data_IF_867867417850
#
_entry.id   IF_867867417850
#
_cell.length_a   1.000
_cell.length_b   1.000
_cell.length_c   1.000
_cell.angle_alpha   90.00
_cell.angle_beta   90.00
_cell.angle_gamma   90.00
#
_symmetry.space_group_name_H-M   'P 1'
#
loop_
_entity.id
_entity.type
_entity.pdbx_description
1 polymer ?
#
# COMPACT_ATOMS: atom_id res chain seq x y z
N UNK A 1 2.00 39.23 -78.26
CA UNK A 1 2.68 38.10 -77.54
C UNK A 1 2.12 38.16 -75.37
N UNK A 2 1.39 37.26 -75.49
CA UNK A 2 1.25 36.49 -74.48
C UNK A 2 1.98 35.99 -73.62
N UNK A 3 2.27 36.03 -72.40
CA UNK A 3 3.18 35.11 -71.42
C UNK A 3 2.41 34.66 -70.72
N UNK A 4 2.12 33.02 -70.68
CA UNK A 4 1.02 32.22 -69.72
C UNK A 4 2.69 32.20 -68.35
N UNK A 5 1.44 32.61 -67.02
CA UNK A 5 2.14 32.30 -65.96
C UNK A 5 1.98 30.98 -65.67
N UNK A 6 2.67 29.53 -65.24
CA UNK A 6 2.45 28.50 -65.09
C UNK A 6 2.02 28.62 -63.51
N UNK A 7 1.03 28.54 -62.58
CA UNK A 7 0.84 28.29 -61.64
C UNK A 7 1.56 26.90 -61.05
N UNK A 8 2.29 26.44 -60.45
CA UNK A 8 2.78 24.97 -59.52
C UNK A 8 2.20 24.87 -58.43
N UNK A 9 0.73 24.01 -58.46
CA UNK A 9 0.55 23.62 -56.94
C UNK A 9 1.12 22.50 -56.48
N UNK A 10 2.04 22.81 -55.04
CA UNK A 10 2.58 21.69 -54.49
C UNK A 10 1.45 20.98 -53.50
N UNK A 11 1.35 20.01 -53.53
CA UNK A 11 0.32 19.54 -52.80
C UNK A 11 1.14 18.59 -51.52
N UNK A 12 0.88 18.91 -50.32
CA UNK A 12 1.16 18.57 -49.43
C UNK A 12 0.31 17.36 -48.69
N UNK A 13 1.18 16.03 -49.09
CA UNK A 13 0.20 15.22 -48.58
C UNK A 13 0.79 14.93 -47.14
N UNK A 14 -0.46 15.33 -46.36
CA UNK A 14 -0.12 14.89 -45.27
C UNK A 14 -0.76 13.07 -44.74
N UNK A 15 0.81 12.85 -44.35
CA UNK A 15 0.95 11.51 -43.67
C UNK A 15 0.20 11.41 -42.27
N UNK A 16 -0.89 11.02 -42.26
CA UNK A 16 -1.52 10.42 -41.14
C UNK A 16 -1.05 9.13 -40.49
N UNK A 17 0.03 9.19 -39.69
CA UNK A 17 0.40 8.34 -38.70
C UNK A 17 -0.26 7.60 -37.77
N UNK A 18 -1.58 6.57 -38.06
CA UNK A 18 -2.05 5.92 -36.84
C UNK A 18 -1.19 5.47 -35.96
N UNK A 19 -1.05 6.31 -34.85
CA UNK A 19 -0.50 5.86 -33.98
C UNK A 19 -1.80 4.75 -33.00
N UNK A 20 -1.00 3.03 -33.30
CA UNK A 20 -1.54 2.21 -32.39
C UNK A 20 -1.54 2.31 -31.24
N UNK A 21 -2.48 2.96 -30.50
CA UNK A 21 -2.38 3.01 -29.26
C UNK A 21 -2.55 1.59 -28.23
N UNK A 22 -1.66 0.83 -28.34
CA UNK A 22 -1.32 -0.14 -27.27
C UNK A 22 -2.03 0.21 -26.15
N UNK A 23 -3.25 -0.55 -25.66
CA UNK A 23 -4.10 -0.28 -24.13
C UNK A 23 -3.18 0.57 -23.31
N UNK A 24 -3.00 1.82 -23.10
CA UNK A 24 -2.60 2.24 -22.14
C UNK A 24 -3.82 1.97 -20.64
N UNK A 25 -3.49 1.33 -19.66
CA UNK A 25 -4.43 1.42 -18.45
C UNK A 25 -4.74 2.71 -18.40
N UNK A 26 -6.14 2.69 -18.42
CA UNK A 26 -6.79 4.20 -17.74
C UNK A 26 -6.11 4.90 -16.32
N UNK A 27 -5.61 5.79 -16.53
CA UNK A 27 -5.00 6.28 -15.16
C UNK A 27 -5.82 6.37 -13.85
N UNK A 28 -5.04 6.62 -12.82
CA UNK A 28 -5.76 6.43 -12.00
C UNK A 28 -6.83 8.14 -11.28
N UNK A 29 -7.56 8.47 -10.58
CA UNK A 29 -7.99 9.45 -10.17
C UNK A 29 -7.97 9.48 -9.20
N UNK A 30 -7.28 11.04 -8.82
CA UNK A 30 -6.39 11.49 -7.72
C UNK A 30 -8.25 11.59 -6.30
N UNK A 31 -7.64 11.03 -5.19
CA UNK A 31 -9.12 11.06 -4.54
C UNK A 31 -9.76 10.02 -4.26
N UNK A 32 -9.43 9.12 -5.26
CA UNK A 32 -10.36 7.85 -5.26
C UNK A 32 -9.46 6.70 -4.38
N UNK A 33 -9.95 5.58 -4.13
CA UNK A 33 -9.38 4.21 -3.68
C UNK A 33 -9.15 3.17 -4.74
N UNK A 34 -8.11 2.90 -4.34
CA UNK A 34 -7.54 1.45 -4.98
C UNK A 34 -7.48 -0.08 -4.56
N UNK A 35 -8.08 -0.68 -4.80
CA UNK A 35 -8.20 -2.27 -4.28
C UNK A 35 -7.84 -3.10 -4.65
N UNK A 36 -6.79 -3.95 -4.20
CA UNK A 36 -6.60 -4.79 -5.08
C UNK A 36 -7.22 -6.46 -4.08
N UNK A 37 -8.14 -6.81 -5.59
CA UNK A 37 -8.51 -7.48 -5.71
C UNK A 37 -8.16 -9.25 -5.68
N UNK A 38 -7.55 -10.12 -5.31
CA UNK A 38 -7.53 -11.68 -5.72
C UNK A 38 -8.35 -12.13 -5.90
N UNK A 39 -8.27 -13.26 -7.36
CA UNK A 39 -8.93 -13.73 -7.83
C UNK A 39 -9.66 -14.05 -9.20
N UNK A 40 -9.84 -15.23 -9.99
CA UNK A 40 -10.86 -14.71 -11.57
C UNK A 40 -11.78 -15.32 -11.33
N UNK A 41 -12.65 -15.31 -10.59
CA UNK A 41 -14.17 -15.62 -10.84
C UNK A 41 -14.53 -17.28 -10.40
N UNK A 42 -13.27 -17.80 -10.36
CA UNK A 42 -13.14 -19.47 -10.15
C UNK A 42 -12.85 -19.91 -9.10
N UNK A 43 -13.29 -21.04 -8.44
CA UNK A 43 -12.65 -21.33 -7.13
C UNK A 43 -11.50 -22.45 -7.81
N UNK A 44 -10.02 -21.91 -8.11
CA UNK A 44 -8.82 -22.68 -8.31
C UNK A 44 -8.19 -23.06 -7.01
N UNK A 45 -7.59 -24.28 -7.03
CA UNK A 45 -6.25 -24.58 -6.70
C UNK A 45 -4.88 -24.20 -7.15
N UNK A 46 -4.23 -23.50 -6.44
CA UNK A 46 -2.69 -22.91 -6.98
C UNK A 46 -2.92 -21.58 -6.76
N UNK A 47 -1.80 -20.94 -7.87
CA UNK A 47 -2.07 -19.31 -7.57
C UNK A 47 -3.20 -18.82 -8.53
N UNK A 48 -3.74 -17.58 -8.12
CA UNK A 48 -4.59 -16.96 -8.50
C UNK A 48 -3.59 -15.47 -8.93
N UNK A 49 -4.53 -14.50 -10.06
CA UNK A 49 -4.28 -13.43 -10.30
C UNK A 49 -4.50 -12.40 -9.35
N UNK A 50 -3.73 -10.98 -9.13
CA UNK A 50 -4.30 -10.06 -8.30
C UNK A 50 -4.64 -8.64 -9.68
N UNK A 51 -5.46 -8.02 -9.45
CA UNK A 51 -6.15 -6.91 -10.11
C UNK A 51 -6.67 -5.67 -9.44
N UNK A 52 -5.73 -4.56 -9.11
CA UNK A 52 -6.21 -2.94 -8.83
C UNK A 52 -7.53 -2.40 -9.10
N UNK A 53 -8.12 -2.49 -9.01
CA UNK A 53 -9.60 -1.80 -8.75
C UNK A 53 -9.52 -0.60 -8.32
N UNK A 54 -10.23 0.42 -9.02
CA UNK A 54 -10.41 1.56 -8.87
C UNK A 54 -11.91 1.98 -8.22
N UNK A 55 -11.89 2.61 -7.00
CA UNK A 55 -13.29 2.85 -6.68
C UNK A 55 -13.64 4.40 -6.26
N UNK A 56 -14.62 4.87 -6.28
CA UNK A 56 -14.67 6.20 -5.87
C UNK A 56 -15.04 6.22 -4.40
N UNK A 57 -14.86 7.30 -3.57
CA UNK A 57 -14.68 7.11 -2.01
C UNK A 57 -16.50 6.99 -1.42
N UNK A 58 -17.44 6.46 -2.44
CA UNK A 58 -18.75 6.13 -1.71
C UNK A 58 -18.65 5.21 -2.48
N UNK A 59 -18.01 4.19 -2.99
CA UNK A 59 -17.77 3.06 -3.37
C UNK A 59 -18.33 2.49 -4.78
N UNK A 60 -18.31 3.47 -5.88
CA UNK A 60 -18.63 3.48 -7.08
C UNK A 60 -17.77 2.53 -7.61
N UNK A 61 -17.47 1.20 -8.23
CA UNK A 61 -16.18 1.46 -9.15
C UNK A 61 -16.31 2.24 -10.14
N UNK A 62 -15.16 2.48 -10.67
CA UNK A 62 -14.71 3.14 -11.70
C UNK A 62 -14.93 3.20 -13.28
N UNK A 63 -14.34 1.79 -12.99
CA UNK A 63 -13.67 0.77 -14.20
C UNK A 63 -12.71 0.86 -14.82
N UNK A 64 -11.82 2.16 -14.03
CA UNK A 64 -10.00 1.28 -13.77
C UNK A 64 -9.95 0.04 -13.37
N UNK A 65 -9.23 -0.58 -14.19
CA UNK A 65 -8.82 -1.89 -13.99
C UNK A 65 -7.09 -2.14 -14.29
N UNK A 66 -6.24 -2.38 -13.06
CA UNK A 66 -4.92 -2.73 -13.72
C UNK A 66 -4.44 -4.41 -13.36
N UNK A 67 -4.16 -4.97 -14.28
CA UNK A 67 -4.12 -6.67 -14.05
C UNK A 67 -2.57 -6.69 -13.76
N UNK A 68 -2.30 -7.31 -12.62
CA UNK A 68 -0.99 -7.58 -12.35
C UNK A 68 -0.19 -8.54 -13.70
N UNK A 69 0.93 -8.81 -13.78
CA UNK A 69 1.75 -9.54 -14.73
C UNK A 69 1.36 -11.11 -13.90
N UNK A 70 0.96 -11.91 -14.35
CA UNK A 70 0.86 -13.54 -14.08
C UNK A 70 1.84 -14.96 -14.24
N UNK A 71 2.43 -13.94 -15.51
CA UNK A 71 3.82 -14.66 -16.42
C UNK A 71 4.86 -13.65 -16.49
N UNK A 72 6.02 -14.55 -16.48
CA UNK A 72 7.36 -13.40 -16.69
C UNK A 72 7.75 -13.25 -18.21
N UNK A 73 8.01 -11.77 -18.87
CA UNK A 73 8.12 -11.34 -19.70
C UNK A 73 9.07 -10.38 -19.76
N UNK A 74 10.26 -10.64 -20.31
CA UNK A 74 11.90 -9.73 -19.63
C UNK A 74 12.04 -9.45 -18.65
N UNK A 75 12.14 -7.82 -18.19
CA UNK A 75 12.49 -7.68 -16.73
C UNK A 75 10.77 -7.87 -16.30
N UNK A 76 9.82 -7.64 -16.84
CA UNK A 76 8.65 -7.51 -16.44
C UNK A 76 7.86 -9.53 -15.34
N UNK A 77 8.12 -8.91 -14.26
CA UNK A 77 8.09 -10.61 -13.23
C UNK A 77 6.45 -10.37 -12.54
N UNK A 78 6.07 -12.07 -12.78
CA UNK A 78 4.92 -12.55 -12.21
C UNK A 78 4.48 -12.20 -10.73
N UNK A 79 3.25 -11.16 -10.55
CA UNK A 79 3.01 -11.00 -8.87
C UNK A 79 1.37 -12.13 -9.48
N UNK A 80 1.57 -12.82 -8.48
CA UNK A 80 0.28 -13.50 -8.40
C UNK A 80 0.06 -13.92 -6.14
N UNK A 81 -1.38 -14.12 -6.20
CA UNK A 81 -1.38 -14.54 -4.92
C UNK A 81 -1.27 -16.57 -4.70
N UNK A 82 -0.65 -16.88 -3.63
CA UNK A 82 -0.55 -18.23 -4.33
C UNK A 82 -1.88 -19.09 -4.09
N UNK A 83 -2.96 -18.71 -3.30
CA UNK A 83 -4.15 -19.24 -3.57
C UNK A 83 -5.36 -18.21 -3.05
N UNK A 84 -6.45 -17.99 -3.44
CA UNK A 84 -7.51 -17.53 -3.22
C UNK A 84 -7.34 -17.18 -1.39
N UNK A 85 -7.49 -18.27 -0.50
CA UNK A 85 -7.29 -18.26 1.01
C UNK A 85 -6.16 -17.41 1.43
N UNK A 86 -4.80 -17.04 0.61
CA UNK A 86 -4.01 -16.72 1.66
C UNK A 86 -4.51 -15.17 1.75
N UNK A 87 -4.70 -15.08 3.08
CA UNK A 87 -5.17 -13.75 3.66
C UNK A 87 -3.65 -12.76 3.98
N UNK A 88 -2.72 -13.20 4.12
CA UNK A 88 -1.04 -12.28 4.41
C UNK A 88 -0.92 -11.55 2.58
N UNK A 89 -1.55 -11.49 1.84
CA UNK A 89 -1.30 -11.10 0.79
C UNK A 89 -2.15 -10.07 0.24
N UNK A 90 -1.45 -9.10 -0.66
CA UNK A 90 -2.09 -7.90 -1.54
C UNK A 90 -3.04 -6.60 -0.90
N UNK A 91 -1.44 -6.60 0.22
CA UNK A 91 -1.98 -5.06 0.85
C UNK A 91 -1.01 -4.17 -0.13
N UNK A 92 -1.81 -3.15 -0.15
CA UNK A 92 -1.56 -1.83 -1.04
C UNK A 92 -0.98 -0.77 -0.26
N UNK A 93 0.14 -0.56 -0.55
CA UNK A 93 0.71 0.97 -0.30
C UNK A 93 0.53 1.83 -0.80
N UNK A 94 0.44 3.11 -0.65
CA UNK A 94 0.99 4.46 -1.46
C UNK A 94 2.58 4.81 -0.77
N UNK A 95 3.31 5.17 -2.18
CA UNK A 95 4.68 5.94 -1.89
C UNK A 95 4.19 6.90 -0.74
N UNK A 96 5.61 7.51 0.19
CA UNK A 96 5.31 8.59 0.80
C UNK A 96 5.79 9.92 -0.07
N UNK A 97 5.88 10.03 -1.06
CA UNK A 97 5.58 10.99 -2.24
C UNK A 97 4.14 11.06 -2.64
N UNK A 98 3.30 10.04 -2.32
CA UNK A 98 2.45 9.79 -3.36
C UNK A 98 2.22 9.52 -4.42
N UNK A 99 3.34 9.27 -5.04
CA UNK A 99 3.44 9.13 -6.68
C UNK A 99 3.20 7.46 -7.35
N UNK A 100 3.41 6.31 -6.06
CA UNK A 100 3.31 4.86 -6.52
C UNK A 100 2.38 4.44 -5.56
N UNK A 101 2.04 3.07 -6.07
CA UNK A 101 1.41 2.14 -5.25
C UNK A 101 2.39 0.91 -5.22
N UNK A 102 2.68 0.29 -3.91
CA UNK A 102 3.43 -0.77 -4.10
C UNK A 102 2.78 -1.83 -3.74
N UNK A 103 3.28 -3.17 -4.13
CA UNK A 103 2.71 -4.62 -3.73
C UNK A 103 3.54 -5.44 -3.70
N UNK A 104 3.38 -6.56 -2.91
CA UNK A 104 4.28 -7.50 -3.11
C UNK A 104 3.44 -9.34 -3.60
N UNK A 105 4.52 -9.78 -4.05
CA UNK A 105 3.43 -11.11 -4.34
C UNK A 105 4.48 -12.07 -4.31
N UNK A 106 3.82 -13.55 -4.63
CA UNK A 106 4.52 -14.52 -5.21
C UNK A 106 4.66 -14.48 -6.59
N UNK A 107 6.13 -15.11 -7.34
CA UNK A 107 6.21 -14.98 -8.46
C UNK A 107 5.49 -15.99 -9.07
N UNK A 108 5.99 -16.78 -10.76
CA UNK A 108 5.00 -17.62 -11.21
C UNK A 108 5.33 -19.23 -10.47
N UNK A 109 6.76 -18.86 -9.32
CA UNK A 109 7.04 -20.14 -8.56
C UNK A 109 6.70 -19.49 -7.18
N UNK A 110 5.83 -19.86 -6.64
CA UNK A 110 5.28 -19.50 -5.40
C UNK A 110 6.16 -20.11 -3.98
N UNK A 111 7.15 -21.00 -4.31
CA UNK A 111 7.69 -21.59 -3.41
C UNK A 111 8.91 -20.72 -3.27
N UNK A 112 9.42 -20.41 -4.29
CA UNK A 112 11.15 -19.84 -4.57
C UNK A 112 11.02 -18.15 -4.71
N UNK A 113 10.27 -17.49 -5.84
CA UNK A 113 10.09 -15.94 -5.74
C UNK A 113 9.44 -15.52 -5.38
N UNK A 114 9.45 -14.13 -5.22
CA UNK A 114 8.91 -12.82 -4.41
C UNK A 114 8.96 -12.17 -5.40
N UNK A 115 7.87 -11.20 -5.34
CA UNK A 115 8.14 -9.85 -6.77
C UNK A 115 7.40 -8.92 -6.16
N UNK A 116 8.26 -7.80 -6.05
CA UNK A 116 7.28 -6.44 -6.04
C UNK A 116 7.18 -5.80 -7.04
N UNK A 117 5.92 -5.05 -7.18
CA UNK A 117 5.86 -4.41 -8.10
C UNK A 117 5.46 -2.63 -7.38
N UNK A 118 6.14 -2.02 -8.62
CA UNK A 118 5.49 -0.24 -8.41
C UNK A 118 4.27 -0.11 -9.32
N UNK A 119 3.81 0.28 -8.88
CA UNK A 119 2.99 1.36 -9.84
C UNK A 119 2.23 3.15 -9.77
N UNK A 120 2.39 3.29 -11.34
CA UNK A 120 2.39 4.63 -11.07
C UNK A 120 1.33 5.36 -11.31
N UNK A 121 0.69 6.28 -11.46
CA UNK A 121 -0.18 7.14 -11.68
C UNK A 121 -1.22 6.85 -13.50
N UNK A 122 -0.39 6.67 -14.24
CA UNK A 122 -0.75 6.04 -15.27
C UNK A 122 -1.58 4.43 -15.11
N UNK A 123 -0.97 3.26 -14.16
CA UNK A 123 -1.39 2.27 -14.10
C UNK A 123 -0.15 1.51 -14.88
N UNK A 124 0.99 1.92 -14.92
CA UNK A 124 2.26 1.80 -15.67
C UNK A 124 3.03 0.54 -14.36
N UNK A 125 3.33 -0.68 -14.87
CA UNK A 125 3.43 -1.45 -13.76
C UNK A 125 4.87 -1.49 -13.90
N UNK A 126 6.25 -1.56 -12.88
CA UNK A 126 7.22 -1.91 -12.73
C UNK A 126 7.45 -3.27 -11.73
N UNK A 127 7.33 -4.32 -12.60
CA UNK A 127 7.84 -5.53 -11.78
C UNK A 127 8.80 -6.23 -11.74
N UNK A 128 10.17 -5.17 -12.03
CA UNK A 128 11.38 -5.97 -12.32
C UNK A 128 12.13 -6.23 -11.31
N UNK A 129 11.66 -5.27 -9.65
CA UNK A 129 12.54 -6.32 -8.31
C UNK A 129 11.73 -7.77 -7.98
N UNK A 130 12.35 -8.79 -8.25
CA UNK A 130 12.23 -9.96 -7.62
C UNK A 130 13.49 -11.24 -7.22
N UNK A 131 12.99 -11.40 -6.58
CA UNK A 131 14.29 -12.40 -5.64
C UNK A 131 13.80 -13.49 -5.31
N UNK A 132 15.04 -14.35 -4.76
CA UNK A 132 14.57 -15.90 -3.83
C UNK A 132 14.36 -15.82 -2.58
N UNK A 133 13.06 -16.16 -1.90
CA UNK A 133 12.58 -16.02 -0.74
C UNK A 133 12.17 -16.92 -0.50
N UNK A 134 12.19 -18.64 -0.22
CA UNK A 134 11.63 -19.49 -0.28
C UNK A 134 11.23 -20.36 1.20
N UNK A 135 10.03 -20.18 1.85
CA UNK A 135 9.23 -19.98 2.88
C UNK A 135 8.98 -19.01 3.16
N UNK A 136 9.37 -17.67 2.41
CA UNK A 136 8.46 -16.42 3.53
C UNK A 136 7.50 -16.24 2.85
N UNK A 137 6.06 -15.84 3.50
CA UNK A 137 4.92 -15.66 3.25
C UNK A 137 5.09 -14.32 3.01
N UNK A 138 5.56 -13.35 1.63
CA UNK A 138 5.36 -11.56 1.80
C UNK A 138 4.01 -11.08 2.38
N UNK A 139 4.11 -9.68 2.05
CA UNK A 139 3.00 -9.45 3.26
C UNK A 139 2.72 -7.78 3.29
N UNK A 140 3.48 -6.62 2.96
CA UNK A 140 3.87 -5.56 2.05
C UNK A 140 5.05 -5.83 2.01
N UNK A 141 4.86 -4.23 0.90
CA UNK A 141 6.50 -3.42 0.57
C UNK A 141 5.79 -2.09 0.86
N UNK A 142 6.70 -1.15 0.47
CA UNK A 142 6.46 0.20 0.49
C UNK A 142 7.58 0.85 0.03
N UNK A 143 7.61 2.43 -0.60
CA UNK A 143 8.44 2.57 -0.80
C UNK A 143 8.27 4.42 -0.39
N UNK A 144 9.64 5.38 -0.19
CA UNK A 144 9.22 7.14 -0.26
C UNK A 144 9.36 7.35 -1.58
N UNK A 145 10.24 7.08 -2.55
CA UNK A 145 9.91 8.19 -4.04
C UNK A 145 10.25 7.02 -4.87
N UNK A 146 9.56 5.55 -4.73
CA UNK A 146 9.54 4.83 -6.14
C UNK A 146 10.99 3.54 -6.26
N UNK A 147 11.92 4.37 -5.65
CA UNK A 147 13.52 3.62 -6.31
C UNK A 147 14.32 2.84 -5.18
N UNK A 148 13.47 3.01 -3.59
CA UNK A 148 13.61 2.19 -2.77
C UNK A 148 12.75 1.11 -1.71
N UNK A 149 12.98 0.54 -1.93
CA UNK A 149 12.02 -0.54 -1.26
C UNK A 149 11.86 -0.87 -0.08
N UNK A 150 11.29 -1.06 0.59
CA UNK A 150 11.19 -1.58 1.65
C UNK A 150 10.06 -2.80 2.34
N UNK A 151 9.75 -4.22 1.99
CA UNK A 151 9.25 -5.18 2.49
C UNK A 151 9.38 -5.69 3.51
N UNK A 152 8.28 -6.37 4.13
CA UNK A 152 7.96 -7.47 4.81
C UNK A 152 7.56 -9.15 4.69
N UNK A 153 7.77 -9.56 5.44
CA UNK A 153 7.06 -11.27 5.90
C UNK A 153 7.42 -12.40 6.82
N UNK A 154 7.17 -13.10 6.53
CA UNK A 154 6.74 -14.43 7.20
C UNK A 154 7.45 -15.59 7.17
N UNK A 155 8.47 -16.03 7.76
CA UNK A 155 8.67 -17.57 7.78
C UNK A 155 8.55 -18.09 8.63
N UNK A 156 8.13 -17.80 9.93
CA UNK A 156 7.90 -18.90 10.67
C UNK A 156 9.01 -18.79 11.75
N UNK A 157 10.35 -19.22 11.55
CA UNK A 157 11.44 -19.09 11.97
C UNK A 157 12.78 -18.55 11.17
N UNK A 158 13.20 -17.27 12.14
CA UNK A 158 14.21 -16.28 13.00
C UNK A 158 15.10 -15.21 11.56
N UNK A 159 15.33 -15.98 10.34
CA UNK A 159 16.48 -15.63 9.28
C UNK A 159 16.42 -15.08 8.52
N UNK A 160 15.11 -15.61 7.46
CA UNK A 160 14.63 -14.72 6.24
C UNK A 160 13.52 -13.81 6.14
N UNK A 161 12.83 -13.94 7.27
CA UNK A 161 11.24 -12.84 7.10
C UNK A 161 11.86 -11.55 7.33
N UNK A 162 10.61 -11.01 8.33
CA UNK A 162 11.03 -9.82 9.29
C UNK A 162 10.61 -8.65 8.10
N UNK A 163 11.41 -7.75 8.23
CA UNK A 163 11.59 -6.49 7.28
C UNK A 163 12.72 -6.27 6.90
N UNK A 164 12.53 -5.94 5.51
CA UNK A 164 13.76 -6.01 4.12
C UNK A 164 14.40 -4.58 3.70
N UNK A 165 15.33 -3.93 3.52
CA UNK A 165 15.62 -3.17 2.55
C UNK A 165 16.23 -3.83 1.28
N UNK A 166 16.01 -3.23 0.41
CA UNK A 166 15.79 -3.49 -1.13
C UNK A 166 15.89 -2.26 -2.21
N UNK A 167 16.17 -2.03 -3.62
CA UNK A 167 16.24 -1.00 -4.29
C UNK A 167 15.09 -1.57 -5.45
N UNK A 168 14.81 -0.73 -6.42
CA UNK A 168 13.90 -0.54 -7.59
C UNK A 168 14.66 -1.76 -8.39
N UNK A 169 14.35 -3.03 -9.01
CA UNK A 169 15.22 -3.73 -9.90
C UNK A 169 15.89 -4.55 -9.41
N UNK A 170 15.82 -4.97 -8.28
CA UNK A 170 17.10 -5.65 -7.85
C UNK A 170 16.54 -7.07 -7.67
N UNK A 171 17.47 -8.28 -8.06
CA UNK A 171 17.46 -9.93 -7.83
C UNK A 171 17.62 -10.43 -6.11
N UNK A 172 18.15 -9.06 -5.33
CA UNK A 172 18.45 -9.70 -3.97
C UNK A 172 17.33 -9.15 -3.07
N UNK A 173 16.74 -10.22 -1.82
CA UNK A 173 15.94 -9.85 -1.01
C UNK A 173 16.05 -8.78 -0.14
N UNK A 174 17.55 -8.15 -0.20
CA UNK A 174 18.29 -7.24 0.50
C UNK A 174 18.96 -7.30 1.80
N UNK A 175 19.22 -6.11 2.52
CA UNK A 175 19.45 -6.00 4.26
C UNK A 175 18.25 -6.61 5.00
N UNK A 176 18.10 -7.41 5.60
CA UNK A 176 17.78 -7.75 6.61
C UNK A 176 17.73 -6.83 7.99
N UNK A 177 17.00 -6.25 8.07
CA UNK A 177 16.50 -4.90 9.50
C UNK A 177 17.48 -5.36 10.72
N UNK A 178 16.84 -6.45 10.84
CA UNK A 178 16.19 -7.10 11.99
C UNK A 178 17.67 -8.49 12.02
N UNK A 179 18.81 -8.44 11.02
CA UNK A 179 19.67 -9.85 11.30
C UNK A 179 20.72 -9.45 12.15
N UNK A 180 21.18 -10.86 12.79
CA UNK A 180 22.40 -11.15 13.55
C UNK A 180 21.82 -10.62 14.98
N UNK A 181 20.69 -10.55 15.33
CA UNK A 181 20.28 -10.59 16.55
C UNK A 181 19.62 -11.70 17.62
N UNK A 182 20.07 -12.54 18.23
CA UNK A 182 19.80 -13.64 18.60
C UNK A 182 18.09 -13.89 19.43
N UNK A 183 17.48 -14.49 19.04
CA UNK A 183 16.36 -13.92 19.74
C UNK A 183 16.01 -13.91 20.99
N UNK A 184 17.41 -13.23 21.61
CA UNK A 184 16.87 -13.53 23.38
C UNK A 184 17.82 -12.13 24.00
N UNK A 185 17.30 -11.14 23.70
CA UNK A 185 17.93 -10.04 24.99
C UNK A 185 17.56 -8.28 23.67
N UNK A 186 17.29 -7.52 24.67
CA UNK A 186 17.32 -6.50 24.22
C UNK A 186 18.70 -5.44 24.56
N UNK A 187 18.61 -4.63 23.24
CA UNK A 187 20.26 -3.92 23.62
C UNK A 187 20.15 -3.13 25.02
N UNK A 188 21.55 -2.35 25.12
CA UNK A 188 21.38 -1.37 26.31
C UNK A 188 20.43 -0.10 26.54
N UNK A 189 20.00 0.14 25.31
CA UNK A 189 18.29 0.91 25.43
C UNK A 189 16.91 0.73 26.00
N UNK A 190 16.88 -0.98 26.41
CA UNK A 190 16.47 -1.59 26.37
C UNK A 190 15.30 -2.30 25.15
N UNK A 191 15.70 -2.13 23.68
CA UNK A 191 14.97 -2.28 23.09
C UNK A 191 15.16 -3.38 22.01
N UNK A 192 14.26 -4.41 21.74
CA UNK A 192 13.93 -5.35 21.09
C UNK A 192 14.52 -5.72 19.74
N UNK A 193 14.89 -6.74 19.08
CA UNK A 193 15.09 -6.73 17.46
C UNK A 193 13.85 -6.95 16.88
N UNK A 194 13.60 -6.22 15.51
CA UNK A 194 12.51 -6.26 15.02
C UNK A 194 11.74 -7.44 14.44
N UNK A 195 10.95 -7.85 14.95
CA UNK A 195 10.33 -9.30 14.26
C UNK A 195 10.39 -9.90 13.44
N UNK A 196 10.35 -11.54 13.05
CA UNK A 196 10.90 -11.87 11.98
C UNK A 196 9.54 -12.43 11.40
N UNK A 197 8.31 -11.84 12.07
CA UNK A 197 7.14 -12.00 11.88
C UNK A 197 6.35 -10.47 11.87
N UNK A 198 6.78 -10.24 10.65
CA UNK A 198 6.24 -8.40 10.36
C UNK A 198 5.49 -8.65 9.34
N UNK A 199 4.48 -7.89 10.12
CA UNK A 199 2.95 -8.07 8.75
C UNK A 199 2.96 -6.72 7.91
N UNK A 200 2.34 -6.21 8.40
CA UNK A 200 1.94 -4.89 7.48
C UNK A 200 2.91 -3.17 7.87
N UNK A 201 3.39 -2.91 7.05
CA UNK A 201 4.83 -1.73 7.05
C UNK A 201 4.07 -0.44 6.98
N UNK A 202 4.97 1.11 7.52
CA UNK A 202 4.08 2.46 6.89
C UNK A 202 5.32 3.08 7.29
N UNK A 203 4.94 4.31 6.47
CA UNK A 203 6.13 5.19 6.87
C UNK A 203 5.38 6.62 6.93
N UNK A 204 5.64 7.32 8.46
CA UNK A 204 4.55 8.48 8.82
C UNK A 204 5.61 9.20 9.21
N UNK A 205 5.92 10.54 9.13
CA UNK A 205 6.17 11.91 9.12
C UNK A 205 8.05 11.28 9.26
N UNK A 206 8.15 10.44 8.71
CA UNK A 206 9.93 10.52 8.40
C UNK A 206 10.49 8.94 9.27
N UNK A 207 9.01 8.71 10.18
CA UNK A 207 9.61 7.30 11.23
C UNK A 207 9.08 5.94 10.41
N UNK A 208 9.76 4.68 10.40
CA UNK A 208 9.31 3.54 10.26
C UNK A 208 8.81 2.81 10.99
N UNK A 209 7.47 2.18 10.57
CA UNK A 209 6.87 1.66 11.70
C UNK A 209 6.55 -0.15 10.86
N UNK A 210 6.02 -0.77 11.93
CA UNK A 210 5.42 -2.11 11.13
C UNK A 210 4.43 -2.52 12.03
N UNK A 211 3.82 -4.02 11.70
CA UNK A 211 2.80 -4.20 12.86
C UNK A 211 3.12 -5.97 12.96
N UNK A 212 3.12 -6.77 14.14
CA UNK A 212 3.16 -8.23 14.23
C UNK A 212 1.76 -8.71 15.25
N UNK A 213 2.01 -9.87 15.59
CA UNK A 213 1.24 -10.62 16.42
C UNK A 213 1.98 -11.28 17.13
N UNK A 214 3.25 -11.16 16.91
CA UNK A 214 4.76 -12.32 17.73
C UNK A 214 4.81 -11.27 18.84
N UNK A 215 5.68 -12.35 19.81
CA UNK A 215 6.69 -11.98 20.99
C UNK A 215 8.14 -12.37 20.34
N UNK A 216 9.30 -11.59 20.81
CA UNK A 216 10.66 -11.85 20.52
C UNK A 216 11.41 -11.43 21.82
N UNK A 217 11.95 -12.97 22.25
CA UNK A 217 12.44 -12.77 23.41
C UNK A 217 11.88 -12.29 24.87
N UNK A 218 10.78 -13.09 24.77
CA UNK A 218 10.17 -12.58 25.83
C UNK A 218 9.45 -10.88 25.84
N UNK A 219 9.47 -10.57 25.05
CA UNK A 219 8.75 -8.79 24.58
C UNK A 219 7.96 -9.28 23.39
N UNK A 220 6.56 -8.52 23.84
CA UNK A 220 5.49 -8.57 23.19
C UNK A 220 5.50 -7.15 22.05
N UNK A 221 5.85 -7.75 20.36
CA UNK A 221 5.23 -6.69 19.56
C UNK A 221 3.96 -7.06 18.63
N UNK A 222 2.88 -7.96 19.84
CA UNK A 222 1.54 -7.35 19.33
C UNK A 222 1.43 -5.88 19.40
N UNK A 223 1.32 -5.80 18.29
CA UNK A 223 0.53 -4.44 17.74
C UNK A 223 1.23 -3.78 16.50
N UNK A 224 1.43 -2.02 16.98
CA UNK A 224 2.32 -1.42 15.74
C UNK A 224 3.60 -1.21 16.44
N UNK A 225 4.88 -1.08 16.18
CA UNK A 225 5.98 -0.77 16.84
C UNK A 225 6.64 0.07 16.01
N UNK A 226 7.69 0.58 16.40
CA UNK A 226 8.56 1.40 15.80
C UNK A 226 10.40 0.54 15.29
N UNK A 227 10.24 1.45 14.22
CA UNK A 227 11.72 0.31 13.46
C UNK A 227 12.49 1.10 13.49
N UNK A 228 14.03 1.15 14.51
CA UNK A 228 15.08 2.00 14.35
C UNK A 228 14.39 3.03 14.84
N UNK A 229 15.27 4.57 13.73
CA UNK A 229 15.56 6.20 14.00
C UNK A 229 14.86 6.43 12.28
N UNK A 230 14.24 7.04 12.38
CA UNK A 230 14.12 7.57 10.87
C UNK A 230 13.44 6.17 9.99
N UNK A 231 14.08 6.32 8.61
CA UNK A 231 13.92 5.30 7.55
C UNK A 231 14.74 4.69 6.90
N UNK A 232 14.98 3.51 8.09
CA UNK A 232 16.44 2.86 8.06
C UNK A 232 16.59 1.66 6.68
N UNK A 233 17.71 1.84 6.70
CA UNK A 233 18.22 0.87 5.40
C UNK A 233 19.14 0.15 6.02
N UNK A 234 19.73 0.14 6.92
CA UNK A 234 20.87 -0.78 7.27
C UNK A 234 20.43 -1.78 8.31
N UNK A 235 20.96 -3.10 8.43
CA UNK A 235 20.90 -4.18 9.23
C UNK A 235 20.74 -3.49 10.99
N UNK A 236 20.51 -4.37 12.15
CA UNK A 236 20.90 -4.43 13.13
C UNK A 236 19.79 -3.20 13.53
N UNK A 237 18.74 -3.01 13.57
CA UNK A 237 17.46 -2.41 13.94
C UNK A 237 16.80 -3.17 15.31
N UNK A 238 16.59 -1.88 16.17
CA UNK A 238 15.28 -2.17 16.63
C UNK A 238 14.27 -2.39 17.00
N UNK A 239 13.32 -2.49 17.67
CA UNK A 239 11.87 -1.57 17.71
C UNK A 239 11.76 -1.77 19.00
N UNK A 240 10.55 -0.80 18.93
CA UNK A 240 9.57 -0.98 20.45
C UNK A 240 8.01 -0.41 19.94
N UNK A 241 7.35 -1.61 21.11
CA UNK A 241 5.69 -1.50 20.48
C UNK A 241 5.58 -0.49 21.22
N UNK A 242 4.74 0.33 20.43
CA UNK A 242 4.22 1.85 20.57
C UNK A 242 2.23 1.43 21.03
N UNK A 243 1.94 0.82 20.24
CA UNK A 243 0.19 0.43 21.04
C UNK A 243 -0.02 -0.98 21.02
N UNK A 244 -0.26 -1.74 21.57
CA UNK A 244 -0.84 -2.89 22.03
C UNK A 244 0.46 -3.31 23.22
N UNK A 245 1.43 -4.53 22.83
CA UNK A 245 2.31 -5.39 24.18
C UNK A 245 1.73 -6.55 24.62
N UNK A 246 0.07 -6.61 24.29
CA UNK A 246 -0.47 -7.55 25.15
C UNK A 246 0.24 -9.10 25.02
N UNK A 247 0.06 -10.24 25.90
CA UNK A 247 -0.06 -11.47 25.71
C UNK A 247 -0.85 -12.04 24.56
N UNK A 248 -1.12 -13.20 24.08
CA UNK A 248 -1.89 -13.97 23.23
C UNK A 248 -3.17 -13.84 24.53
N UNK A 249 -4.29 -13.93 23.73
CA UNK A 249 -5.57 -14.13 24.03
C UNK A 249 -6.06 -12.86 25.30
N UNK A 250 -5.07 -11.60 25.52
CA UNK A 250 -5.17 -10.26 26.55
C UNK A 250 -6.56 -9.89 26.14
N UNK A 251 -7.32 -9.74 25.06
CA UNK A 251 -8.45 -8.87 24.64
C UNK A 251 -8.08 -6.96 24.38
N UNK A 252 -6.49 -7.17 24.08
CA UNK A 252 -5.79 -5.56 23.96
C UNK A 252 -5.76 -5.56 22.61
N UNK A 253 -5.33 -6.56 22.12
CA UNK A 253 -4.91 -6.48 20.42
C UNK A 253 -3.91 -7.96 20.31
N UNK A 254 -4.61 -8.17 19.19
CA UNK A 254 -4.18 -10.36 19.07
C UNK A 254 -3.87 -10.52 17.88
N UNK A 255 -4.29 -9.57 16.77
CA UNK A 255 -4.08 -10.28 15.22
C UNK A 255 -4.29 -9.00 14.65
N UNK A 256 -3.22 -7.86 14.91
CA UNK A 256 -3.16 -6.62 13.99
C UNK A 256 -2.21 -7.20 12.25
N UNK A 257 -3.01 -6.30 11.60
CA UNK A 257 -2.53 -6.16 10.42
C UNK A 257 -2.34 -5.01 9.96
N UNK A 258 -2.89 -4.28 9.35
CA UNK A 258 -2.75 -2.28 8.82
C UNK A 258 -3.13 -1.21 9.85
N UNK A 259 -2.29 -0.87 9.53
CA UNK A 259 -2.58 0.27 10.81
C UNK A 259 -2.06 1.86 10.05
N UNK A 260 -2.97 2.97 10.49
CA UNK A 260 -3.08 3.92 10.13
C UNK A 260 -2.96 5.04 11.17
N UNK A 261 -1.41 5.85 11.11
CA UNK A 261 -1.45 6.92 12.01
C UNK A 261 -2.17 8.30 11.33
N UNK A 262 -2.78 8.71 12.33
CA UNK A 262 -3.33 9.64 11.50
C UNK A 262 -2.35 11.05 12.10
N UNK A 263 -2.21 11.11 13.22
CA UNK A 263 -1.39 12.17 14.07
C UNK A 263 -0.48 11.31 14.72
N UNK A 264 0.33 12.60 15.81
CA UNK A 264 1.45 11.80 16.72
C UNK A 264 0.72 11.39 17.63
N UNK A 265 -0.60 12.14 18.27
CA UNK A 265 -2.02 10.83 19.38
C UNK A 265 -2.55 10.04 18.56
N UNK A 266 -3.03 9.60 17.14
CA UNK A 266 -3.94 8.86 16.92
C UNK A 266 -3.36 8.17 16.49
N UNK A 267 -3.70 6.48 16.88
CA UNK A 267 -3.41 5.32 15.68
C UNK A 267 -4.66 4.68 15.50
N UNK A 268 -4.93 4.04 14.56
CA UNK A 268 -5.94 3.13 13.87
C UNK A 268 -5.56 1.79 14.01
N UNK A 269 -5.63 0.50 14.10
CA UNK A 269 -5.47 -0.42 13.89
C UNK A 269 -6.17 -1.51 13.71
N UNK A 270 -6.14 -2.24 12.10
CA UNK A 270 -6.85 -3.11 12.09
C UNK A 270 -6.95 -4.55 12.62
N UNK A 271 -7.41 -5.18 13.29
CA UNK A 271 -7.41 -6.27 13.76
C UNK A 271 -8.31 -7.45 13.50
N UNK A 272 -7.69 -8.46 12.81
CA UNK A 272 -8.74 -9.40 12.69
C UNK A 272 -9.25 -11.18 13.57
N UNK A 273 -8.89 -10.84 14.75
CA UNK A 273 -8.55 -12.28 15.46
C UNK A 273 -10.12 -12.17 15.79
N UNK A 274 -10.69 -13.19 15.67
CA UNK A 274 -12.11 -13.88 15.80
C UNK A 274 -11.97 -14.73 17.46
N UNK A 275 -10.83 -14.77 18.21
CA UNK A 275 -10.55 -15.82 19.07
C UNK A 275 -11.27 -15.06 20.41
N UNK A 276 -11.97 -16.18 21.05
CA UNK A 276 -12.50 -14.93 22.46
C UNK A 276 -11.25 -14.83 23.52
N UNK A 277 -11.43 -13.37 24.17
CA UNK A 277 -12.17 -12.80 23.68
C UNK A 277 -12.10 -11.93 22.54
N UNK A 278 -12.39 -11.85 21.58
CA UNK A 278 -12.18 -11.19 20.37
C UNK A 278 -11.94 -9.78 20.08
N UNK A 279 -10.62 -9.59 19.73
CA UNK A 279 -10.33 -8.21 19.32
C UNK A 279 -10.46 -7.74 18.22
N UNK A 280 -10.79 -8.66 17.02
CA UNK A 280 -11.42 -8.12 15.81
C UNK A 280 -12.35 -6.53 15.55
N UNK A 281 -11.71 -6.09 14.72
CA UNK A 281 -12.18 -4.91 14.09
C UNK A 281 -11.65 -4.17 13.85
N UNK A 282 -11.71 -2.58 13.89
CA UNK A 282 -11.04 -1.51 13.97
C UNK A 282 -10.61 -0.81 15.18
N UNK A 283 -9.52 -0.83 15.88
CA UNK A 283 -9.89 -0.43 17.28
C UNK A 283 -8.69 1.26 16.96
N UNK A 284 -9.01 2.30 17.76
CA UNK A 284 -8.33 3.52 17.40
C UNK A 284 -7.84 3.66 19.35
N UNK A 285 -6.79 3.91 18.97
CA UNK A 285 -5.57 3.84 19.88
C UNK A 285 -5.21 5.87 20.28
N UNK A 286 -5.49 6.83 21.49
CA UNK A 286 -5.06 7.56 21.75
C UNK A 286 -4.02 7.57 22.59
N UNK A 287 -2.85 8.75 22.19
CA UNK A 287 -1.64 8.98 23.22
C UNK A 287 -2.15 10.40 24.25
N UNK A 288 -2.13 10.12 25.34
CA UNK A 288 -2.04 10.92 26.69
C UNK A 288 -1.59 10.60 27.63
N UNK A 289 -1.41 11.83 28.18
CA UNK A 289 -0.70 11.76 29.61
C UNK A 289 0.81 10.96 29.27
N UNK A 290 1.65 11.00 28.39
CA UNK A 290 2.71 9.71 28.34
C UNK A 290 2.59 8.34 28.06
N UNK A 291 1.25 8.09 27.54
CA UNK A 291 0.59 6.45 27.58
C UNK A 291 -0.27 6.59 26.29
N UNK A 292 -0.25 5.32 25.60
CA UNK A 292 -1.70 4.70 24.60
C UNK A 292 -2.23 3.87 25.31
N UNK A 293 -3.52 4.93 25.10
CA UNK A 293 -4.77 3.66 25.13
C UNK A 293 -5.75 3.31 24.04
N UNK A 294 -6.67 2.57 24.58
CA UNK A 294 -7.56 2.06 22.88
C UNK A 294 -8.61 2.76 23.55
N UNK A 295 -9.87 3.83 23.02
CA UNK A 295 -10.21 4.64 23.02
C UNK A 295 -11.73 3.42 23.00
N UNK A 296 -11.95 2.79 21.59
CA UNK A 296 -12.84 1.96 20.87
C UNK A 296 -12.77 1.08 19.82
N UNK A 297 -13.18 -0.15 19.85
CA UNK A 297 -13.13 -1.42 18.71
C UNK A 297 -14.39 -1.31 18.04
N UNK A 298 -14.33 -0.54 16.75
CA UNK A 298 -15.88 -1.18 15.88
C UNK A 298 -15.53 -2.24 14.87
N UNK A 299 -16.39 -2.91 14.94
CA UNK A 299 -16.33 -4.40 13.79
C UNK A 299 -17.22 -4.11 12.94
N UNK A 300 -17.26 -4.37 11.61
CA UNK A 300 -18.17 -4.34 10.51
C UNK A 300 -19.19 -5.53 10.79
N UNK A 301 -20.34 -4.82 10.33
CA UNK A 301 -21.69 -5.75 10.27
C UNK A 301 -21.16 -7.04 9.36
N UNK A 302 -21.56 -8.13 9.81
CA UNK A 302 -21.01 -9.91 9.40
C UNK A 302 -19.49 -10.03 9.22
N UNK A 303 -18.63 -9.08 9.46
CA UNK A 303 -16.98 -9.30 9.39
C UNK A 303 -16.76 -9.71 11.30
N UNK A 304 -15.41 -10.66 11.30
CA UNK A 304 -14.66 -10.83 12.30
C UNK A 304 -13.45 -9.97 12.71
N UNK A 305 -13.50 -9.05 11.66
CA UNK A 305 -12.27 -7.93 11.82
C UNK A 305 -12.30 -6.86 10.74
N UNK A 306 -11.16 -6.31 10.97
CA UNK A 306 -11.03 -5.20 9.36
C UNK A 306 -9.16 -6.07 9.52
N UNK A 307 -8.76 -6.13 8.12
CA UNK A 307 -7.38 -6.29 7.55
C UNK A 307 -6.80 -5.22 6.91
N UNK A 308 -7.12 -4.80 6.12
CA UNK A 308 -6.70 -3.48 5.10
C UNK A 308 -7.14 -2.17 5.22
N UNK A 309 -6.05 -1.32 5.45
CA UNK A 309 -6.79 0.01 6.18
C UNK A 309 -5.86 0.80 5.34
N UNK A 310 -6.72 2.16 5.14
CA UNK A 310 -6.14 3.44 4.47
C UNK A 310 -7.32 4.33 5.23
N UNK A 311 -6.59 5.88 5.20
CA UNK A 311 -7.25 6.73 5.91
C UNK A 311 -6.44 8.44 5.40
N UNK A 312 -7.71 9.25 5.20
CA UNK A 312 -7.68 10.84 5.43
C UNK A 312 -7.71 11.26 6.60
N UNK A 313 -6.90 12.82 6.98
CA UNK A 313 -7.49 13.81 7.72
C UNK A 313 -7.39 14.86 7.16
N UNK A 314 -8.45 15.49 7.36
CA UNK A 314 -8.88 16.70 6.58
C UNK A 314 -9.54 17.47 8.60
N UNK A 315 -8.42 19.00 8.52
CA UNK A 315 -8.43 19.50 9.68
C UNK A 315 -8.60 18.29 10.97
N UNK A 316 -9.73 18.61 11.91
CA UNK A 316 -10.03 17.38 13.12
C UNK A 316 -10.71 16.09 12.59
N UNK A 317 -11.51 15.58 11.04
CA UNK A 317 -12.00 15.01 10.53
C UNK A 317 -10.99 13.54 10.26
N UNK A 318 -11.60 12.49 10.02
CA UNK A 318 -10.89 11.59 9.81
C UNK A 318 -11.74 10.37 9.19
N UNK A 319 -11.32 10.06 7.87
CA UNK A 319 -12.19 9.23 6.92
C UNK A 319 -11.25 7.96 6.65
N UNK A 320 -11.83 7.08 7.02
CA UNK A 320 -10.81 5.71 7.08
C UNK A 320 -11.64 4.69 6.30
N UNK A 321 -10.77 3.80 5.54
CA UNK A 321 -11.66 2.83 4.32
C UNK A 321 -10.49 1.23 4.59
N UNK A 322 -11.54 0.37 5.14
CA UNK A 322 -11.38 -0.83 5.44
C UNK A 322 -11.71 -1.81 4.66
N UNK A 323 -11.00 -2.94 4.82
CA UNK A 323 -11.09 -4.30 3.95
C UNK A 323 -11.55 -5.32 5.30
N UNK A 324 -12.49 -5.57 4.89
CA UNK A 324 -13.40 -6.79 6.32
C UNK A 324 -12.87 -7.88 6.30
N UNK A 325 -12.36 -8.63 7.17
CA UNK A 325 -11.95 -10.05 7.34
C UNK A 325 -13.02 -11.01 7.67
N UNK A 326 -12.97 -11.94 7.12
CA UNK A 326 -14.20 -13.27 7.24
C UNK A 326 -13.32 -13.60 7.92
N UNK A 327 -14.77 -15.10 8.25
CA UNK A 327 -13.94 -15.94 8.92
C UNK A 327 -13.11 -17.36 8.02
N UNK A 328 -13.65 -17.22 6.66
CA UNK A 328 -12.63 -17.96 5.92
C UNK A 328 -11.76 -16.95 4.87
N UNK A 329 -10.93 -17.72 4.67
CA UNK A 329 -9.95 -16.23 3.85
C UNK A 329 -10.59 -16.24 2.25
N UNK A 330 -11.69 -17.54 2.40
CA UNK A 330 -11.92 -16.97 0.48
C UNK A 330 -13.27 -16.59 0.34
N UNK A 331 -13.58 -16.59 1.72
CA UNK A 331 -15.53 -15.95 1.57
C UNK A 331 -15.46 -14.68 0.67
N UNK A 332 -16.44 -14.02 0.29
CA UNK A 332 -16.26 -13.05 -0.42
C UNK A 332 -16.72 -11.87 1.18
N UNK A 333 -15.97 -10.95 0.89
CA UNK A 333 -15.42 -9.48 1.75
C UNK A 333 -15.67 -8.04 0.87
N UNK A 334 -15.61 -7.09 2.01
CA UNK A 334 -16.25 -6.20 1.82
C UNK A 334 -15.16 -4.94 1.85
N UNK A 335 -15.24 -3.62 0.98
CA UNK A 335 -14.55 -2.75 1.26
C UNK A 335 -15.80 -1.66 2.47
N UNK A 336 -15.23 -1.10 3.26
CA UNK A 336 -16.06 0.07 4.14
C UNK A 336 -15.48 1.30 4.18
N UNK A 337 -16.48 1.94 5.08
CA UNK A 337 -16.02 3.46 5.41
C UNK A 337 -16.62 3.73 6.80
N UNK A 338 -15.74 4.38 7.34
CA UNK A 338 -16.03 4.94 8.98
C UNK A 338 -15.39 6.18 8.44
N UNK A 339 -15.89 6.97 9.21
CA UNK A 339 -16.02 8.07 9.63
C UNK A 339 -15.66 8.89 11.32
N UNK A 340 -14.50 9.47 11.43
CA UNK A 340 -14.07 9.65 13.02
C UNK A 340 -13.68 11.34 13.00
N UNK A 341 -13.48 11.57 14.47
CA UNK A 341 -12.68 12.73 14.87
C UNK A 341 -11.48 12.55 15.59
N UNK A 342 -10.48 13.01 15.32
CA UNK A 342 -9.17 13.16 16.16
C UNK A 342 -9.60 13.44 17.48
N UNK A 343 -8.61 12.77 18.21
CA UNK A 343 -9.34 12.59 19.91
C UNK A 343 -10.61 12.29 20.40
N UNK A 344 -11.66 12.07 19.61
CA UNK A 344 -12.65 11.76 19.87
C UNK A 344 -12.50 10.51 20.44
N UNK A 345 -13.75 10.09 21.49
CA UNK A 345 -13.84 8.91 21.83
C UNK A 345 -15.21 8.12 21.66
N UNK A 346 -16.19 8.65 20.65
CA UNK A 346 -17.57 8.39 20.44
C UNK A 346 -17.14 7.02 19.33
N UNK A 347 -17.59 5.84 19.77
CA UNK A 347 -17.67 4.90 18.81
C UNK A 347 -18.73 5.20 17.75
N UNK A 348 -18.04 5.14 16.29
CA UNK A 348 -18.19 5.42 15.36
C UNK A 348 -19.17 3.79 14.30
N UNK A 349 -19.54 3.82 13.41
CA UNK A 349 -20.55 2.93 12.54
C UNK A 349 -20.16 2.63 11.31
N UNK A 350 -19.31 1.69 10.64
CA UNK A 350 -18.98 1.28 9.39
C UNK A 350 -20.20 1.59 8.52
N UNK A 351 -19.76 1.52 7.24
CA UNK A 351 -20.92 1.44 5.79
C UNK A 351 -20.24 0.36 4.97
N UNK A 352 -20.97 -0.42 4.38
CA UNK A 352 -20.47 -1.50 3.58
C UNK A 352 -20.29 -0.14 1.79
N UNK A 353 -18.98 0.02 1.23
CA UNK A 353 -18.99 0.77 0.08
C UNK A 353 -19.47 -0.36 -1.22
N UNK A 354 -18.40 -1.23 -0.71
CA UNK A 354 -18.46 -2.25 -2.12
C UNK A 354 -17.94 -4.17 -1.56
N UNK A 355 -18.70 -4.91 -2.25
CA UNK A 355 -18.42 -6.51 -1.50
C UNK A 355 -18.04 -6.89 -2.70
N UNK A 356 -16.85 -7.74 -2.75
CA UNK A 356 -16.31 -8.91 -3.79
C UNK A 356 -17.21 -9.55 -4.05
N UNK A 357 -17.30 -10.02 -5.78
CA UNK A 357 -17.72 -11.51 -6.08
C UNK A 357 -17.68 -12.49 -5.89
N UNK A 358 -18.73 -13.73 -5.91
CA UNK A 358 -18.10 -14.89 -6.12
C UNK A 358 -16.13 -15.12 -6.63
N UNK A 359 -15.81 -15.91 -5.43
CA UNK A 359 -14.70 -16.43 -6.01
C UNK A 359 -13.37 -15.39 -6.38
N UNK A 360 -13.88 -13.98 -5.80
CA UNK A 360 -13.45 -12.99 -5.38
C UNK A 360 -12.81 -12.93 -3.88
N UNK A 361 -11.55 -12.05 -3.64
CA UNK A 361 -11.96 -11.05 -2.04
C UNK A 361 -10.45 -9.79 -2.08
N UNK A 362 -11.10 -9.20 -1.51
CA UNK A 362 -10.19 -8.28 -1.15
C UNK A 362 -9.18 -8.33 -0.24
N UNK A 363 -8.23 -7.25 -0.95
CA UNK A 363 -7.16 -7.57 0.27
C UNK A 363 -6.78 -6.53 0.79
N UNK A 364 -5.70 -5.50 0.06
CA UNK A 364 -5.82 -4.23 0.82
C UNK A 364 -6.48 -3.34 0.23
N UNK A 365 -5.97 -1.69 0.63
CA UNK A 365 -6.64 -0.62 -0.09
C UNK A 365 -6.03 0.61 0.03
N UNK A 366 -5.47 1.34 -0.89
CA UNK A 366 -5.40 2.56 -0.84
C UNK A 366 -5.46 3.32 -1.37
N UNK A 367 -5.24 5.12 -0.98
CA UNK A 367 -5.26 6.12 -1.87
C UNK A 367 -5.00 6.22 -3.04
N UNK A 368 -5.67 6.24 -3.97
CA UNK A 368 -4.85 6.74 -5.56
C UNK A 368 -3.50 7.52 -5.77
N UNK A 369 -2.53 7.08 -6.37
CA UNK A 369 -1.16 8.00 -6.31
C UNK A 369 -1.51 9.12 -7.04
N UNK A 370 -0.95 10.15 -6.57
CA UNK A 370 -1.49 11.62 -7.76
C UNK A 370 -0.08 12.03 -7.92
N UNK A 371 -0.50 12.49 -9.58
CA UNK A 371 0.91 12.62 -10.13
C UNK A 371 1.69 13.96 -10.06
N UNK A 372 2.73 14.05 -10.25
CA UNK A 372 3.69 15.00 -9.76
C UNK A 372 3.25 16.18 -10.03
N UNK A 373 3.20 17.46 -9.90
CA UNK A 373 2.76 19.05 -10.11
C UNK A 373 3.72 19.08 -11.23
N UNK A 374 3.33 18.70 -12.80
CA UNK A 374 4.09 18.94 -13.94
C UNK A 374 5.17 20.19 -13.89
N UNK A 375 5.82 20.14 -13.73
CA UNK A 375 7.08 21.41 -14.45
C UNK A 375 7.22 21.69 -15.43
N UNK A 376 6.15 20.93 -16.30
CA UNK A 376 5.67 21.58 -17.67
C UNK A 376 4.70 22.78 -17.37
N UNK A 377 3.77 22.63 -16.53
CA UNK A 377 2.53 23.49 -16.53
C UNK A 377 2.92 24.82 -15.72
N UNK A 378 4.08 24.51 -15.10
CA UNK A 378 4.55 26.27 -14.35
C UNK A 378 5.55 26.80 -15.21
N UNK A 379 5.97 25.96 -16.39
CA UNK A 379 6.97 26.47 -17.69
C UNK A 379 5.96 27.34 -18.39
N UNK A 380 4.71 26.48 -18.56
CA UNK A 380 4.42 26.90 -19.54
C UNK A 380 3.17 28.37 -18.80
N UNK A 381 2.82 28.22 -17.70
CA UNK A 381 2.14 28.97 -16.49
C UNK A 381 2.91 30.32 -17.33
N UNK A 382 4.33 29.72 -16.53
CA UNK A 382 5.44 31.34 -16.88
C UNK A 382 5.50 31.93 -17.73
N UNK A 383 5.91 31.12 -19.27
CA UNK A 383 5.95 31.41 -20.44
C UNK A 383 4.93 32.18 -20.80
N UNK A 384 3.35 31.77 -20.56
CA UNK A 384 2.13 32.55 -21.13
C UNK A 384 1.93 33.92 -20.04
N UNK A 385 2.48 33.99 -19.08
CA UNK A 385 2.49 35.21 -18.48
C UNK A 385 3.43 36.18 -19.03
N UNK A 386 4.91 35.42 -19.46
CA UNK A 386 5.86 36.62 -19.44
C UNK A 386 5.39 36.84 -21.14
N UNK A 387 4.68 36.73 -22.17
CA UNK A 387 4.27 36.78 -23.28
C UNK A 387 3.31 37.77 -23.42
N UNK A 388 2.12 38.16 -22.15
CA UNK A 388 1.70 39.03 -21.75
C UNK A 388 1.90 40.13 -21.39
N UNK A 389 2.83 39.58 -20.37
CA UNK A 389 4.03 41.27 -19.97
C UNK A 389 4.56 41.65 -21.10
N UNK A 390 5.24 41.05 -21.88
CA UNK A 390 6.12 41.73 -23.33
C UNK A 390 4.86 42.27 -24.05
N UNK A 391 3.56 41.59 -24.17
CA UNK A 391 2.96 42.41 -25.23
C UNK A 391 2.06 43.74 -24.71
N UNK A 392 2.33 44.01 -23.12
CA UNK A 392 1.88 45.25 -22.58
C UNK A 392 2.22 46.25 -22.57
N UNK A 393 3.55 45.56 -22.80
CA UNK A 393 5.32 46.69 -22.99
C UNK A 393 5.23 47.14 -23.91
N UNK A 394 4.45 46.07 -25.23
CA UNK A 394 5.01 47.03 -26.98
C UNK A 394 3.58 47.80 -27.49
N UNK A 395 2.46 48.18 -26.36
CA UNK A 395 1.40 48.92 -26.43
C UNK A 395 1.55 49.89 -26.38
N UNK A 396 2.23 50.13 -24.70
CA UNK A 396 2.78 51.44 -24.26
C UNK A 396 3.52 52.35 -25.10
N UNK A 397 4.36 51.66 -25.85
CA UNK A 397 5.54 52.27 -26.60
C UNK A 397 5.24 52.68 -28.28
N UNK A 398 3.95 52.44 -28.21
CA UNK A 398 3.22 52.96 -30.01
C UNK A 398 2.23 54.07 -29.36
#
# INVERSE_FOLDING_TARGET
MSRFRRCVYLGWLAWLATVSTSGMAAPFTPGTLVVSQVGNGVLASGTVPVTLREFTTAGTATGVEVALPTTDSGSSYAIVANTLGNTGIGFLKRSVDEQFLTIIGYGTNATASRTIARIDTLGGIDSSTRFSAAGVSPRSAITTTGTDLWWSGDTGSGSTGGIRFTSLGSTSSGIALAQGLGSSGSNASGQFPVPYNSRVIGIFDGQFYGSSSVAVGGYSFRGVFNVGTGVPTTANQFGVTIVGGGTSNSGIIDSPWEFFIADSNTIYVADDDSTAPATGGLQKWLFSSGSWSKAWTATPAGAVGVRGLTGLVTGSSVQLYGITAMTSGTDANSLVALSDTLGGTTLPSFSTLATAGSNYVFRGVALAPVPEPSSVVLVLAGAGALVAVGRRLQIRRG
#
